data_IF_049209078712
#
_entry.id   IF_049209078712
#
_cell.length_a   1.000
_cell.length_b   1.000
_cell.length_c   1.000
_cell.angle_alpha   90.00
_cell.angle_beta   90.00
_cell.angle_gamma   90.00
#
_symmetry.space_group_name_H-M   'P 1'
#
loop_
_entity.id
_entity.type
_entity.pdbx_description
1 polymer ?
#
# COMPACT_ATOMS: atom_id res chain seq x y z
N UNK A 1 -14.11 21.02 -6.46
CA UNK A 1 -13.17 21.26 -6.99
C UNK A 1 -11.77 21.80 -5.95
N UNK A 2 -10.73 20.22 -5.90
CA UNK A 2 -9.49 20.85 -4.88
C UNK A 2 -8.63 21.16 -5.46
N UNK A 3 -8.71 22.85 -4.90
CA UNK A 3 -7.49 23.76 -4.75
C UNK A 3 -6.07 23.23 -4.27
N UNK A 4 -5.61 23.37 -5.30
CA UNK A 4 -4.22 22.82 -5.16
C UNK A 4 -3.09 23.90 -3.95
N UNK A 5 -3.24 24.73 -3.85
CA UNK A 5 -2.92 25.69 -2.92
C UNK A 5 -3.41 25.02 -1.60
N UNK A 6 -4.58 24.84 -0.83
CA UNK A 6 -4.85 24.22 -0.06
C UNK A 6 -4.60 23.17 -0.01
N UNK A 7 -4.48 22.28 -0.72
CA UNK A 7 -4.04 20.90 -1.03
C UNK A 7 -2.57 21.49 -0.21
N UNK A 8 -1.43 21.62 -0.75
CA UNK A 8 -0.41 22.17 -0.31
C UNK A 8 -0.26 22.46 0.89
N UNK A 9 -1.03 23.43 1.39
CA UNK A 9 -1.23 23.86 2.71
C UNK A 9 -1.68 22.73 3.46
N UNK A 10 -2.72 21.62 3.55
CA UNK A 10 -2.69 21.06 4.40
C UNK A 10 -1.72 19.77 4.38
N UNK A 11 -1.08 19.68 3.06
CA UNK A 11 0.18 18.25 3.44
C UNK A 11 1.40 18.99 3.89
N UNK A 12 1.94 20.52 4.10
CA UNK A 12 2.80 20.91 4.72
C UNK A 12 2.84 21.92 5.38
N UNK A 13 1.78 21.48 6.68
CA UNK A 13 1.24 22.49 7.87
C UNK A 13 2.42 22.06 8.93
N UNK A 14 2.44 21.02 8.95
CA UNK A 14 3.89 20.25 10.22
C UNK A 14 5.17 21.13 9.89
N UNK A 15 5.82 21.58 9.01
CA UNK A 15 6.56 22.02 8.78
C UNK A 15 6.56 22.99 9.61
N UNK A 16 7.60 23.18 10.98
CA UNK A 16 8.13 24.63 11.63
C UNK A 16 8.69 25.53 10.93
N UNK A 17 9.41 25.35 9.84
CA UNK A 17 9.75 26.60 8.99
C UNK A 17 9.26 26.97 7.35
N UNK A 18 9.31 27.92 7.01
CA UNK A 18 8.85 28.36 5.72
C UNK A 18 9.51 27.94 4.98
N UNK A 19 11.35 28.17 5.40
CA UNK A 19 12.27 27.53 3.97
C UNK A 19 11.71 25.57 3.97
N UNK A 20 11.58 24.99 5.00
CA UNK A 20 11.26 24.27 4.62
C UNK A 20 9.89 23.46 3.56
N UNK A 21 8.73 24.59 4.16
CA UNK A 21 7.79 24.18 2.75
C UNK A 21 8.01 24.57 1.47
N UNK A 22 8.46 26.00 1.48
CA UNK A 22 8.97 26.50 0.05
C UNK A 22 9.66 25.07 -0.38
N UNK A 23 10.80 24.34 0.15
CA UNK A 23 11.45 23.55 -0.54
C UNK A 23 10.65 21.93 -0.95
N UNK A 24 9.60 21.87 0.17
CA UNK A 24 8.98 20.82 0.00
C UNK A 24 8.23 20.47 -1.35
N UNK A 25 7.37 21.94 -1.60
CA UNK A 25 6.57 22.50 -2.42
C UNK A 25 7.30 22.11 -4.12
N UNK A 26 8.97 22.74 -3.41
CA UNK A 26 9.57 22.75 -5.16
C UNK A 26 9.60 21.66 -5.43
N UNK A 27 10.14 20.70 -4.23
CA UNK A 27 10.59 19.22 -4.79
C UNK A 27 8.94 18.58 -5.54
N UNK A 28 8.42 18.72 -4.56
CA UNK A 28 7.00 18.06 -5.38
C UNK A 28 6.86 18.69 -6.67
N UNK A 29 6.69 19.76 -6.76
CA UNK A 29 5.95 20.20 -8.03
C UNK A 29 7.70 19.93 -9.46
N UNK A 30 8.87 19.58 -8.79
CA UNK A 30 9.89 19.01 -9.60
C UNK A 30 9.68 17.59 -10.04
N UNK A 31 9.01 17.39 -9.04
CA UNK A 31 8.88 15.53 -9.32
C UNK A 31 7.49 15.64 -10.73
N UNK A 32 6.33 16.35 -10.26
CA UNK A 32 5.23 16.52 -11.24
C UNK A 32 5.87 17.08 -12.55
N UNK A 33 7.17 18.05 -12.68
CA UNK A 33 6.94 18.49 -13.79
C UNK A 33 8.33 18.14 -14.82
N UNK A 34 8.91 17.17 -14.20
CA UNK A 34 10.20 16.29 -14.74
C UNK A 34 9.08 14.99 -15.61
N UNK A 35 9.94 15.05 -16.83
CA UNK A 35 9.74 14.30 -17.94
C UNK A 35 10.98 13.10 -17.90
N UNK A 36 10.70 11.79 -17.33
CA UNK A 36 11.41 10.50 -17.37
C UNK A 36 11.79 10.44 -16.14
N UNK A 37 13.45 10.60 -15.81
CA UNK A 37 14.50 10.34 -14.89
C UNK A 37 13.95 11.37 -13.62
N UNK A 38 13.54 11.05 -12.08
CA UNK A 38 13.25 12.40 -11.24
C UNK A 38 14.88 12.39 -10.65
N UNK A 39 15.67 13.04 -11.02
CA UNK A 39 17.07 12.76 -10.35
C UNK A 39 16.53 14.17 -9.59
N UNK A 40 17.86 14.84 -9.03
CA UNK A 40 18.00 15.87 -8.36
C UNK A 40 17.87 16.78 -8.99
N UNK A 41 19.18 16.49 -9.38
CA UNK A 41 19.68 17.52 -10.74
C UNK A 41 18.37 17.70 -12.34
N UNK A 42 17.50 16.99 -12.40
CA UNK A 42 16.29 17.04 -13.28
C UNK A 42 15.21 17.60 -12.30
N UNK A 43 14.73 17.51 -11.36
CA UNK A 43 13.73 18.16 -10.24
C UNK A 43 14.29 19.76 -9.80
N UNK A 44 15.49 19.96 -9.76
CA UNK A 44 16.11 21.60 -9.77
C UNK A 44 15.74 21.82 -11.31
N UNK A 45 16.38 21.93 -11.97
CA UNK A 45 15.75 21.92 -13.30
C UNK A 45 14.57 22.21 -13.62
N UNK A 46 13.71 21.60 -13.82
CA UNK A 46 12.41 21.79 -13.73
C UNK A 46 11.59 22.92 -12.60
N UNK A 47 12.20 22.77 -11.94
CA UNK A 47 11.93 24.09 -11.20
C UNK A 47 12.52 25.64 -11.27
N UNK A 48 13.70 25.93 -12.04
CA UNK A 48 13.73 27.21 -12.67
C UNK A 48 15.11 27.41 -12.16
N UNK A 49 15.71 26.55 -11.12
CA UNK A 49 17.06 27.40 -10.37
C UNK A 49 18.06 26.40 -10.73
N UNK A 50 18.83 25.80 -11.59
CA UNK A 50 19.76 24.86 -11.13
C UNK A 50 20.74 25.09 -9.99
N UNK A 51 21.15 26.65 -9.34
CA UNK A 51 21.61 26.50 -8.11
C UNK A 51 20.86 25.78 -6.62
N UNK A 52 19.41 25.06 -7.39
CA UNK A 52 19.00 24.66 -6.27
C UNK A 52 19.01 23.06 -5.96
N UNK A 53 20.10 22.61 -6.93
CA UNK A 53 20.08 21.50 -7.09
C UNK A 53 20.96 20.97 -5.62
N UNK A 54 21.44 21.68 -5.26
CA UNK A 54 22.45 21.33 -3.85
C UNK A 54 21.67 21.64 -2.68
N UNK A 55 20.58 22.54 -2.48
CA UNK A 55 19.75 23.20 -1.58
C UNK A 55 18.97 21.57 -1.54
N UNK A 56 18.14 21.40 -2.24
CA UNK A 56 17.17 20.02 -2.42
C UNK A 56 17.67 18.81 -2.07
N UNK A 57 19.33 18.43 -2.79
CA UNK A 57 19.79 17.42 -2.18
C UNK A 57 20.13 17.50 -0.89
N UNK A 58 20.40 18.60 -0.21
CA UNK A 58 20.80 19.13 1.37
C UNK A 58 19.28 18.23 1.96
N UNK A 59 18.13 19.45 1.42
CA UNK A 59 16.37 18.82 2.05
C UNK A 59 16.45 17.45 2.22
N UNK A 60 16.42 16.45 1.03
CA UNK A 60 16.40 15.39 0.91
C UNK A 60 17.23 13.96 1.87
N UNK A 61 18.54 14.69 1.61
CA UNK A 61 19.89 13.42 2.46
C UNK A 61 19.70 13.83 3.90
N UNK A 62 19.69 15.61 4.04
CA UNK A 62 20.72 15.56 5.70
C UNK A 62 19.43 16.99 6.54
N UNK A 63 18.78 17.34 5.64
CA UNK A 63 17.83 18.02 6.88
C UNK A 63 17.54 17.64 8.25
N UNK A 64 17.12 17.99 8.79
CA UNK A 64 16.79 17.58 10.44
C UNK A 64 14.68 17.41 10.46
N UNK A 65 14.29 17.19 9.26
CA UNK A 65 13.11 17.20 9.16
C UNK A 65 12.16 15.97 9.44
N UNK A 66 11.19 15.64 9.81
CA UNK A 66 10.20 14.08 9.93
C UNK A 66 9.11 14.01 8.89
N UNK A 67 10.02 13.16 8.25
CA UNK A 67 8.65 12.54 7.64
C UNK A 67 7.35 12.08 8.02
N UNK A 68 7.82 11.56 9.10
CA UNK A 68 6.57 10.70 9.62
C UNK A 68 5.69 11.80 10.25
N UNK A 69 6.23 13.02 10.40
CA UNK A 69 4.93 14.18 10.37
C UNK A 69 4.57 14.58 9.29
N UNK A 70 5.34 14.12 7.94
CA UNK A 70 4.24 14.64 6.81
C UNK A 70 3.70 13.40 6.18
N UNK A 71 4.21 12.27 6.52
CA UNK A 71 3.11 11.22 6.28
C UNK A 71 1.92 11.14 7.22
N UNK A 72 1.85 11.44 8.35
CA UNK A 72 0.78 11.46 9.23
C UNK A 72 -0.36 12.77 8.75
N UNK A 73 0.21 14.16 8.39
CA UNK A 73 -0.52 14.99 7.29
C UNK A 73 -1.48 14.62 6.04
N UNK A 74 -0.59 13.82 5.43
CA UNK A 74 -0.87 13.00 4.29
C UNK A 74 -2.09 12.08 4.41
N UNK A 75 -2.06 11.27 5.49
CA UNK A 75 -3.01 10.32 5.83
C UNK A 75 -4.67 11.19 6.16
N UNK A 76 -4.25 12.26 7.25
CA UNK A 76 -5.54 12.90 7.28
C UNK A 76 -5.62 13.51 6.38
N UNK A 77 -4.72 14.10 5.30
CA UNK A 77 -5.53 14.92 4.10
C UNK A 77 -6.79 14.27 3.45
N UNK A 78 -5.65 12.97 3.05
CA UNK A 78 -6.41 11.78 2.09
C UNK A 78 -7.72 11.56 2.62
N UNK A 79 -7.87 11.14 4.18
CA UNK A 79 -8.89 10.64 4.53
C UNK A 79 -10.69 11.46 5.29
N UNK A 80 -9.64 12.24 5.22
CA UNK A 80 -11.12 13.46 5.48
C UNK A 80 -11.67 14.28 3.96
N UNK A 81 -11.11 13.74 3.06
CA UNK A 81 -11.49 13.97 1.57
C UNK A 81 -12.36 12.89 1.12
N UNK A 82 -11.95 11.64 1.60
CA UNK A 82 -12.65 10.90 1.16
C UNK A 82 -13.98 10.64 2.08
N UNK A 83 -14.37 11.03 3.32
CA UNK A 83 -15.20 11.71 3.89
C UNK A 83 -15.11 10.32 5.19
N UNK A 84 -15.77 10.07 5.83
CA UNK A 84 -15.97 9.27 7.18
C UNK A 84 -16.39 7.83 6.89
N UNK A 85 -15.69 6.73 7.24
CA UNK A 85 -16.05 5.50 7.27
C UNK A 85 -15.77 5.05 5.43
N UNK A 86 -15.33 5.94 4.71
CA UNK A 86 -15.10 5.70 3.21
C UNK A 86 -13.47 5.05 3.16
N UNK A 87 -13.33 4.00 2.10
CA UNK A 87 -11.74 3.47 1.76
C UNK A 87 -11.62 2.46 3.26
N UNK A 88 -10.22 2.05 2.31
CA UNK A 88 -9.69 0.92 3.36
C UNK A 88 -8.05 1.36 3.47
N UNK A 89 -6.87 1.09 3.73
CA UNK A 89 -5.59 0.68 4.03
C UNK A 89 -5.34 -0.38 3.33
N UNK A 90 -4.24 -0.57 2.66
CA UNK A 90 -3.77 -1.58 1.52
C UNK A 90 -2.03 -1.43 1.85
N UNK A 91 -1.51 -2.59 2.42
CA UNK A 91 -0.96 -2.66 2.63
C UNK A 91 0.17 -4.04 1.71
N UNK A 92 1.15 -3.77 0.46
CA UNK A 92 1.83 -4.51 0.17
C UNK A 92 3.11 -4.58 -0.35
N UNK A 93 4.19 -5.62 -0.75
CA UNK A 93 5.57 -5.09 -1.32
C UNK A 93 5.37 -4.56 -2.49
N UNK A 94 6.75 -3.49 -2.51
CA UNK A 94 7.03 -3.94 -3.81
C UNK A 94 8.56 -3.55 -4.22
N UNK A 95 8.82 -4.36 -5.49
CA UNK A 95 9.73 -4.27 -6.03
C UNK A 95 10.60 -2.87 -6.71
N UNK A 96 11.65 -2.48 -6.22
CA UNK A 96 12.50 -1.30 -6.93
C UNK A 96 14.03 -1.54 -7.84
N UNK A 97 13.94 -2.29 -8.54
CA UNK A 97 14.78 -2.46 -9.57
C UNK A 97 15.65 -1.32 -9.56
N UNK A 98 17.19 -1.82 -9.53
CA UNK A 98 18.30 -0.88 -9.37
C UNK A 98 19.54 -1.02 -10.41
N UNK A 99 19.89 0.04 -11.09
CA UNK A 99 21.50 -0.20 -11.82
C UNK A 99 22.67 -0.41 -11.00
N UNK A 100 22.82 -1.34 -10.33
CA UNK A 100 23.81 -0.91 -8.98
C UNK A 100 23.55 -1.50 -8.23
N UNK A 101 24.64 -1.56 -7.10
CA UNK A 101 24.28 -1.56 -5.23
C UNK A 101 24.67 -0.96 -4.53
N UNK A 102 24.82 0.38 -4.85
CA UNK A 102 25.32 2.00 -4.01
C UNK A 102 23.99 2.34 -3.65
N UNK A 103 22.79 2.41 -3.81
CA UNK A 103 22.06 2.67 -2.92
C UNK A 103 21.56 1.57 -1.67
N UNK A 104 21.28 2.58 -0.89
CA UNK A 104 20.57 1.94 0.37
C UNK A 104 19.70 0.76 0.22
N UNK A 105 19.84 -0.37 0.84
CA UNK A 105 18.98 -1.37 0.81
C UNK A 105 18.79 -2.18 -0.26
N UNK A 106 19.77 -2.00 -1.65
CA UNK A 106 19.85 -3.04 -2.30
C UNK A 106 20.16 -4.36 -1.83
N UNK A 107 19.79 -5.16 -2.42
CA UNK A 107 19.75 -6.98 -2.16
C UNK A 107 19.40 -7.56 -3.66
N UNK A 108 19.44 -8.79 -3.58
CA UNK A 108 19.69 -9.57 -4.74
C UNK A 108 18.19 -10.30 -4.01
N UNK A 109 16.91 -10.23 -5.09
CA UNK A 109 16.02 -10.64 -4.90
C UNK A 109 14.98 -11.22 -6.07
N UNK A 110 14.11 -12.54 -5.40
CA UNK A 110 12.85 -12.41 -6.49
C UNK A 110 12.31 -11.51 -6.64
N UNK A 111 11.86 -10.73 -8.18
CA UNK A 111 10.88 -9.79 -8.42
C UNK A 111 9.45 -10.42 -9.10
N UNK A 112 8.38 -11.09 -9.02
CA UNK A 112 7.27 -11.65 -9.22
C UNK A 112 7.07 -10.94 -10.82
N UNK A 113 6.85 -9.84 -10.45
CA UNK A 113 6.28 -9.20 -11.89
C UNK A 113 7.41 -9.54 -13.00
N UNK A 114 8.23 -9.28 -12.86
CA UNK A 114 9.90 -9.86 -13.65
C UNK A 114 10.12 -11.53 -13.97
N UNK A 115 9.35 -12.00 -12.65
CA UNK A 115 9.66 -13.55 -13.07
C UNK A 115 11.28 -14.15 -12.88
N UNK A 116 12.38 -13.36 -12.48
CA UNK A 116 13.41 -13.24 -12.05
C UNK A 116 13.98 -12.65 -10.85
N UNK A 117 14.93 -13.16 -10.92
CA UNK A 117 16.08 -12.43 -9.59
C UNK A 117 16.49 -11.00 -10.00
N UNK A 118 16.27 -10.02 -9.14
CA UNK A 118 16.72 -8.54 -9.82
C UNK A 118 18.03 -8.42 -8.90
N UNK A 119 18.59 -7.17 -8.87
CA UNK A 119 19.25 -6.41 -7.99
C UNK A 119 18.76 -5.19 -7.56
N UNK A 120 18.34 -4.84 -6.37
CA UNK A 120 17.05 -3.42 -6.58
C UNK A 120 16.59 -3.88 -4.45
N UNK A 121 15.62 -2.63 -4.39
CA UNK A 121 15.45 -2.60 -2.79
C UNK A 121 13.61 -3.48 -3.23
N UNK A 122 13.29 -3.80 -1.68
CA UNK A 122 12.31 -4.23 -1.86
C UNK A 122 11.86 -3.43 -0.27
N UNK A 123 10.68 -2.80 -0.75
CA UNK A 123 10.03 -2.08 0.85
C UNK A 123 8.32 -2.67 0.82
N UNK A 124 7.77 -2.47 1.77
CA UNK A 124 5.89 -2.45 1.56
C UNK A 124 6.00 -0.92 1.77
N UNK A 125 4.66 -0.57 1.58
CA UNK A 125 3.90 0.16 1.39
C UNK A 125 2.82 0.41 1.76
N UNK A 126 2.29 1.08 2.78
CA UNK A 126 1.20 1.56 3.03
C UNK A 126 0.52 2.43 2.09
N UNK A 127 -0.98 2.11 1.47
CA UNK A 127 -1.71 2.92 0.72
C UNK A 127 -3.30 3.36 0.99
N UNK A 128 -3.51 4.72 0.96
CA UNK A 128 -5.09 4.62 1.23
C UNK A 128 -5.96 4.59 -0.06
N UNK A 129 -6.95 3.76 -0.14
CA UNK A 129 -7.53 3.32 -1.30
C UNK A 129 -8.85 3.54 -1.03
N UNK A 130 -9.50 4.14 -2.07
CA UNK A 130 -10.82 4.37 -2.97
C UNK A 130 -11.19 3.35 -3.68
N UNK A 131 -12.95 3.33 -3.76
CA UNK A 131 -13.17 3.02 -5.13
C UNK A 131 -12.25 3.27 -6.91
N UNK A 132 -12.39 4.87 -6.11
CA UNK A 132 -11.55 6.07 -7.42
C UNK A 132 -10.43 5.91 -6.87
N UNK A 133 -9.77 6.30 -5.86
CA UNK A 133 -8.60 7.09 -5.50
C UNK A 133 -7.49 6.14 -4.89
N UNK A 134 -6.65 6.24 -5.05
CA UNK A 134 -5.31 5.56 -4.76
C UNK A 134 -3.85 6.49 -4.41
N UNK A 135 -3.41 6.20 -3.15
CA UNK A 135 -2.93 6.86 -2.60
C UNK A 135 -1.68 6.69 -1.53
N UNK A 136 -0.42 6.79 -1.88
CA UNK A 136 0.79 6.01 -1.31
C UNK A 136 0.48 6.73 0.09
N UNK A 137 0.97 6.10 1.33
CA UNK A 137 0.98 7.04 2.44
C UNK A 137 2.56 6.49 3.19
N UNK A 138 2.90 6.05 3.60
CA UNK A 138 3.98 5.10 4.47
C UNK A 138 4.99 3.96 3.52
N UNK A 139 6.02 3.90 3.94
CA UNK A 139 6.51 3.01 3.79
C UNK A 139 8.23 2.17 4.14
N UNK A 140 8.43 1.29 4.66
CA UNK A 140 9.41 0.57 4.70
C UNK A 140 9.86 -0.30 4.17
N UNK A 141 11.42 0.27 4.01
CA UNK A 141 12.74 -0.26 3.29
C UNK A 141 12.99 -1.85 4.15
N UNK A 142 12.74 -2.91 3.43
CA UNK A 142 13.17 -4.25 3.94
C UNK A 142 14.72 -4.22 3.32
N UNK A 143 15.73 -4.53 4.89
CA UNK A 143 17.01 -4.89 4.87
C UNK A 143 17.27 -6.41 4.95
N UNK A 144 16.05 -6.94 4.98
CA UNK A 144 16.38 -8.81 4.68
C UNK A 144 15.36 -9.00 3.64
N UNK A 145 15.48 -10.52 3.52
CA UNK A 145 14.40 -10.81 3.00
C UNK A 145 13.78 -11.91 4.02
N UNK A 146 13.82 -12.00 5.04
CA UNK A 146 13.33 -12.87 5.99
C UNK A 146 11.57 -13.05 6.28
N UNK A 147 11.22 -13.87 6.99
CA UNK A 147 9.81 -14.05 6.87
C UNK A 147 9.33 -12.82 8.02
N UNK A 148 9.93 -12.93 8.84
CA UNK A 148 10.28 -11.39 10.63
C UNK A 148 10.11 -10.66 9.73
N UNK A 149 11.68 -10.04 9.16
CA UNK A 149 11.21 -8.87 8.08
C UNK A 149 10.01 -8.40 7.58
N UNK A 150 9.33 -9.41 7.22
CA UNK A 150 8.01 -8.77 6.26
C UNK A 150 7.32 -8.90 7.70
N UNK A 151 7.07 -9.59 8.47
CA UNK A 151 6.18 -9.86 9.14
C UNK A 151 6.46 -8.13 10.58
N UNK A 152 7.39 -7.89 10.61
CA UNK A 152 7.80 -6.53 11.28
C UNK A 152 7.55 -5.31 10.64
N UNK A 153 7.43 -5.33 9.07
CA UNK A 153 7.28 -3.73 8.11
C UNK A 153 5.49 -4.22 7.94
N UNK A 154 4.85 -5.31 8.19
CA UNK A 154 3.88 -5.20 8.05
C UNK A 154 3.19 -4.45 9.39
N UNK A 155 3.50 -4.83 10.20
CA UNK A 155 3.01 -4.68 11.68
C UNK A 155 3.18 -3.45 11.95
N UNK A 156 4.73 -2.82 11.69
CA UNK A 156 4.90 -1.23 11.78
C UNK A 156 3.59 -0.70 10.84
N UNK A 157 3.74 -0.05 9.72
CA UNK A 157 2.57 0.19 8.69
C UNK A 157 1.22 0.03 9.27
N UNK A 158 0.51 -0.74 9.81
CA UNK A 158 -0.36 -1.73 9.87
C UNK A 158 -0.66 -0.38 11.81
N UNK A 159 0.23 -0.60 12.64
CA UNK A 159 -0.17 0.21 13.82
C UNK A 159 0.10 1.93 13.23
N UNK A 160 0.75 2.40 12.47
CA UNK A 160 0.93 3.74 11.86
C UNK A 160 -0.22 4.06 11.84
N UNK A 161 -0.83 3.62 10.56
CA UNK A 161 -2.26 4.07 9.90
C UNK A 161 -3.08 3.80 10.70
N UNK A 162 -3.48 3.18 11.71
CA UNK A 162 -4.29 3.05 12.77
C UNK A 162 -4.29 4.39 13.53
N UNK A 163 -3.32 4.30 14.69
CA UNK A 163 -2.52 5.67 15.28
C UNK A 163 -3.12 7.00 14.90
N UNK A 164 -2.62 7.19 12.76
CA UNK A 164 -2.80 8.61 12.48
C UNK A 164 -3.71 8.90 12.09
N UNK A 165 -5.20 8.13 12.12
CA UNK A 165 -6.10 8.34 11.71
C UNK A 165 -7.39 8.26 12.51
N UNK A 166 -7.08 7.50 13.51
CA UNK A 166 -7.91 7.13 14.63
C UNK A 166 -9.60 6.43 14.35
N UNK A 167 -9.39 6.46 13.26
CA UNK A 167 -10.12 5.31 12.79
C UNK A 167 -10.60 4.19 12.39
N UNK A 168 -11.64 3.15 12.46
CA UNK A 168 -11.86 1.87 12.01
C UNK A 168 -11.59 1.04 10.65
N UNK A 169 -11.03 1.98 9.77
CA UNK A 169 -11.19 1.28 8.58
C UNK A 169 -10.57 0.05 8.35
N UNK A 170 -11.21 -0.52 7.65
CA UNK A 170 -10.06 -1.89 7.18
C UNK A 170 -8.65 -2.10 6.57
N UNK A 171 -7.77 -2.41 6.93
CA UNK A 171 -6.68 -3.15 6.09
C UNK A 171 -6.53 -3.94 5.43
N UNK A 172 -5.93 -4.24 4.16
CA UNK A 172 -5.77 -5.30 3.69
C UNK A 172 -4.31 -5.60 3.50
N UNK A 173 -4.06 -6.54 3.59
CA UNK A 173 -2.33 -6.78 3.63
C UNK A 173 -2.27 -7.81 2.37
N UNK A 174 -1.47 -7.49 1.47
CA UNK A 174 -1.39 -8.35 0.31
C UNK A 174 0.40 -8.83 0.62
N UNK A 175 0.65 -9.77 1.02
CA UNK A 175 2.40 -9.92 1.16
C UNK A 175 2.84 -10.50 -0.23
N UNK A 176 2.28 -10.08 -1.70
CA UNK A 176 2.70 -10.51 -3.01
C UNK A 176 2.86 -12.05 -3.06
N UNK A 177 3.91 -12.49 -3.48
CA UNK A 177 3.97 -14.18 -3.51
C UNK A 177 4.57 -15.03 -2.77
N UNK A 178 4.67 -14.20 -1.69
CA UNK A 178 4.73 -14.80 -0.51
C UNK A 178 3.82 -15.10 0.34
N UNK A 179 2.62 -15.49 0.15
CA UNK A 179 1.71 -15.70 1.07
C UNK A 179 1.76 -15.70 2.68
N UNK A 180 0.94 -15.32 3.52
CA UNK A 180 1.32 -15.97 4.83
C UNK A 180 0.86 -17.27 5.53
N UNK A 181 1.49 -18.00 5.73
CA UNK A 181 1.66 -18.77 6.37
C UNK A 181 1.16 -19.44 7.73
N UNK A 182 1.65 -18.64 8.73
CA UNK A 182 0.75 -18.20 9.98
C UNK A 182 0.75 -16.97 10.39
N UNK A 183 -0.58 -17.04 10.12
CA UNK A 183 -1.77 -15.52 10.35
C UNK A 183 -1.92 -15.35 11.41
N UNK A 184 -1.77 -15.91 12.57
CA UNK A 184 -1.47 -15.77 13.99
C UNK A 184 -0.49 -14.49 14.58
N UNK A 185 0.35 -14.45 13.61
CA UNK A 185 1.18 -13.40 13.98
C UNK A 185 0.97 -11.85 13.51
N UNK A 186 0.31 -11.83 12.40
CA UNK A 186 -0.68 -10.15 12.03
C UNK A 186 -1.56 -9.42 13.13
N UNK A 187 -1.34 -8.19 13.26
CA UNK A 187 -1.62 -7.54 13.99
C UNK A 187 -3.27 -7.26 14.18
N UNK A 188 -3.79 -8.40 14.19
CA UNK A 188 -5.47 -8.61 14.42
C UNK A 188 -5.92 -7.47 15.16
N UNK A 189 -5.26 -7.19 16.84
CA UNK A 189 -5.44 -6.44 17.73
C UNK A 189 -5.72 -4.80 17.26
N UNK A 190 -5.22 -4.32 15.89
CA UNK A 190 -4.97 -2.88 15.93
C UNK A 190 -6.26 -2.73 15.01
N UNK A 191 -6.60 -3.04 14.62
CA UNK A 191 -7.65 -2.20 12.83
C UNK A 191 -8.47 -3.67 12.79
N UNK A 192 -9.90 -3.87 12.13
CA UNK A 192 -10.16 -4.76 11.30
C UNK A 192 -9.25 -5.26 9.78
N UNK A 193 -8.90 -6.10 9.89
CA UNK A 193 -7.85 -6.79 9.37
C UNK A 193 -8.65 -7.69 8.14
N UNK A 194 -7.56 -7.51 6.67
CA UNK A 194 -7.89 -9.10 5.85
C UNK A 194 -6.71 -8.73 5.02
N UNK A 195 -6.28 -10.24 5.65
CA UNK A 195 -5.26 -10.85 4.86
C UNK A 195 -5.21 -12.44 4.00
N UNK A 196 -3.95 -11.77 2.95
CA UNK A 196 -3.96 -13.01 1.94
C UNK A 196 -3.42 -14.48 2.66
N UNK A 197 -3.44 -14.91 2.57
CA UNK A 197 -2.86 -16.31 3.01
C UNK A 197 -2.49 -17.55 1.81
N UNK A 198 -1.69 -18.68 2.83
CA UNK A 198 -1.56 -19.68 2.17
C UNK A 198 -2.57 -20.59 2.09
N UNK A 199 -2.78 -21.29 0.73
CA UNK A 199 -3.95 -21.76 0.58
C UNK A 199 -4.16 -23.26 1.31
N UNK A 200 -3.11 -23.74 1.48
CA UNK A 200 -3.02 -24.78 2.84
C UNK A 200 -3.10 -24.33 4.44
N UNK A 201 -3.43 -23.20 4.55
CA UNK A 201 -3.53 -22.74 6.10
C UNK A 201 -4.77 -23.37 6.61
N UNK A 202 -4.00 -24.09 7.80
CA UNK A 202 -5.61 -24.72 8.80
C UNK A 202 -6.30 -23.57 9.27
N UNK A 203 -7.56 -24.18 8.94
CA UNK A 203 -8.77 -23.68 9.47
C UNK A 203 -9.70 -24.57 10.48
N UNK A 204 -10.06 -24.05 11.73
CA UNK A 204 -11.36 -24.83 12.22
C UNK A 204 -12.52 -24.13 11.70
N UNK A 205 -13.61 -25.19 10.79
CA UNK A 205 -14.83 -25.02 10.06
C UNK A 205 -15.78 -25.54 10.98
N UNK A 206 -16.85 -25.17 11.36
CA UNK A 206 -18.34 -26.09 10.90
C UNK A 206 -18.20 -27.20 10.24
N UNK A 207 -18.87 -27.79 11.18
CA UNK A 207 -18.69 -29.31 10.16
C UNK A 207 -19.71 -29.66 9.36
N UNK A 208 -20.52 -28.44 8.95
CA UNK A 208 -21.57 -28.61 8.11
C UNK A 208 -20.53 -28.25 6.48
N UNK A 209 -19.29 -27.19 6.99
CA UNK A 209 -18.84 -27.06 6.02
C UNK A 209 -17.53 -28.14 5.22
N UNK A 210 -16.90 -29.54 6.18
CA UNK A 210 -16.43 -30.17 5.63
C UNK A 210 -17.16 -31.49 6.18
N UNK A 211 -17.94 -31.97 4.91
CA UNK A 211 -18.70 -33.70 4.92
C UNK A 211 -17.94 -34.68 5.76
N UNK A 212 -18.54 -35.34 7.12
CA UNK A 212 -17.74 -36.65 7.40
C UNK A 212 -17.01 -36.11 8.84
N UNK A 213 -17.01 -35.01 9.29
CA UNK A 213 -16.75 -34.80 10.38
C UNK A 213 -17.49 -34.65 11.66
N UNK A 214 -17.59 -35.42 12.65
CA UNK A 214 -18.50 -35.26 14.03
C UNK A 214 -18.08 -33.84 14.51
N UNK A 215 -16.81 -33.38 14.73
CA UNK A 215 -16.04 -32.09 15.94
C UNK A 215 -15.76 -31.09 14.35
N UNK A 216 -15.40 -29.49 15.30
CA UNK A 216 -15.12 -28.54 14.39
C UNK A 216 -13.70 -29.55 13.79
N UNK A 217 -13.87 -29.70 12.34
CA UNK A 217 -12.40 -30.08 11.52
C UNK A 217 -11.61 -29.04 11.00
N UNK A 218 -10.68 -29.39 11.84
CA UNK A 218 -9.09 -28.46 10.91
C UNK A 218 -8.93 -28.63 9.61
N UNK A 219 -9.18 -28.27 8.66
CA UNK A 219 -9.35 -28.83 7.05
C UNK A 219 -8.43 -27.04 6.24
N UNK A 220 -7.77 -27.53 5.43
CA UNK A 220 -6.59 -26.53 4.68
C UNK A 220 -8.10 -25.70 3.54
N UNK A 221 -7.67 -24.27 4.16
CA UNK A 221 -8.46 -22.89 3.76
C UNK A 221 -9.42 -23.32 2.40
N UNK A 222 -8.36 -23.89 1.37
CA UNK A 222 -8.92 -24.16 0.09
C UNK A 222 -9.79 -25.47 0.48
N UNK A 223 -9.99 -26.05 0.97
CA UNK A 223 -10.80 -27.47 1.00
C UNK A 223 -12.27 -27.17 1.28
N UNK A 224 -11.83 -25.91 2.00
CA UNK A 224 -13.21 -25.44 3.23
C UNK A 224 -14.03 -24.81 2.42
N UNK A 225 -12.95 -24.07 1.74
CA UNK A 225 -13.84 -22.68 0.46
C UNK A 225 -14.52 -23.90 -0.75
N UNK A 226 -13.84 -24.83 -1.30
CA UNK A 226 -14.22 -25.45 -2.00
C UNK A 226 -15.39 -26.15 -2.17
N UNK A 227 -15.77 -26.43 -0.43
CA UNK A 227 -16.98 -27.23 -0.44
C UNK A 227 -18.13 -26.41 0.00
N UNK A 228 -17.79 -24.99 0.17
CA UNK A 228 -18.50 -24.03 0.33
C UNK A 228 -19.19 -23.46 -1.08
N UNK A 229 -18.13 -23.61 -1.94
CA UNK A 229 -18.20 -23.03 -3.13
C UNK A 229 -19.30 -24.12 -3.60
N UNK A 230 -19.56 -25.06 -3.80
CA UNK A 230 -20.19 -26.38 -4.20
C UNK A 230 -21.59 -25.89 -3.64
N UNK A 231 -22.39 -25.48 -2.71
CA UNK A 231 -23.24 -25.24 -2.03
C UNK A 231 -23.51 -23.95 -1.83
N UNK A 232 -23.25 -22.89 -2.41
CA UNK A 232 -23.78 -21.57 -2.41
C UNK A 232 -23.78 -20.93 -3.31
N UNK A 233 -24.64 -20.23 -3.79
CA UNK A 233 -25.08 -19.00 -4.83
C UNK A 233 -24.16 -18.54 -4.59
N UNK A 234 -22.51 -18.83 -5.12
CA UNK A 234 -21.29 -17.79 -5.32
C UNK A 234 -21.47 -16.31 -6.13
N UNK A 235 -21.57 -15.05 -5.48
CA UNK A 235 -21.58 -14.05 -6.55
C UNK A 235 -20.40 -13.65 -6.84
N UNK A 236 -20.26 -13.34 -8.11
CA UNK A 236 -19.16 -12.97 -8.52
C UNK A 236 -17.87 -13.33 -8.55
N UNK A 237 -18.18 -14.92 -8.39
CA UNK A 237 -16.41 -15.23 -8.47
C UNK A 237 -16.01 -15.47 -6.43
N UNK A 238 -16.65 -15.01 -5.74
CA UNK A 238 -16.21 -14.60 -4.01
C UNK A 238 -17.11 -15.84 -3.31
N UNK A 239 -16.12 -16.52 -2.93
CA UNK A 239 -17.43 -17.37 -1.31
C UNK A 239 -16.47 -17.11 -0.20
N UNK A 240 -17.38 -17.03 0.81
CA UNK A 240 -17.05 -17.11 2.55
C UNK A 240 -17.03 -18.18 2.88
N UNK A 241 -16.55 -17.98 4.10
CA UNK A 241 -16.99 -19.53 5.13
C UNK A 241 -16.35 -18.88 6.76
N UNK A 242 -17.51 -18.88 7.36
CA UNK A 242 -16.77 -18.71 9.08
C UNK A 242 -15.75 -19.81 9.32
N UNK A 243 -14.77 -18.88 10.01
CA UNK A 243 -13.85 -19.79 10.14
C UNK A 243 -13.02 -19.42 11.80
N UNK A 244 -11.91 -20.25 12.72
CA UNK A 244 -11.01 -19.82 12.94
C UNK A 244 -9.51 -20.53 12.94
N UNK A 245 -8.46 -19.80 13.67
CA UNK A 245 -7.66 -19.97 13.79
C UNK A 245 -7.23 -21.37 14.58
N UNK A 246 -6.52 -22.45 14.42
CA UNK A 246 -6.55 -23.62 15.06
C UNK A 246 -5.75 -23.64 16.83
N UNK A 247 -4.96 -22.78 16.58
CA UNK A 247 -3.67 -22.64 17.64
C UNK A 247 -4.41 -21.34 18.28
N UNK A 248 -5.54 -20.67 17.92
CA UNK A 248 -5.65 -19.55 18.39
C UNK A 248 -5.48 -18.06 17.85
N UNK A 249 -6.43 -17.48 18.03
CA UNK A 249 -6.27 -15.94 17.56
C UNK A 249 -7.17 -15.19 17.71
N UNK A 250 -7.61 -13.94 17.00
CA UNK A 250 -8.16 -13.14 17.38
C UNK A 250 -9.29 -13.26 17.67
N UNK A 251 -10.44 -14.01 17.49
CA UNK A 251 -11.55 -14.82 17.45
C UNK A 251 -12.07 -15.26 16.16
N UNK A 252 -13.40 -14.73 16.61
CA UNK A 252 -13.80 -15.60 14.43
C UNK A 252 -13.43 -14.81 13.40
N UNK A 253 -13.33 -15.42 12.38
CA UNK A 253 -12.47 -15.15 11.63
C UNK A 253 -13.90 -15.25 10.32
N UNK A 254 -13.30 -14.96 8.95
CA UNK A 254 -14.30 -15.12 7.83
C UNK A 254 -13.02 -15.46 6.76
N UNK A 255 -13.07 -16.59 6.31
CA UNK A 255 -12.33 -17.20 5.08
C UNK A 255 -13.02 -16.63 3.92
N UNK A 256 -12.35 -15.93 3.15
CA UNK A 256 -12.60 -15.72 1.51
C UNK A 256 -12.10 -16.58 0.47
N UNK A 257 -12.81 -16.93 -0.42
CA UNK A 257 -11.93 -17.77 -1.37
C UNK A 257 -11.96 -17.15 -2.95
N UNK A 258 -11.54 -16.57 -3.74
CA UNK A 258 -11.67 -15.60 -4.78
C UNK A 258 -11.15 -16.89 -6.08
N UNK A 259 -11.80 -16.31 -7.11
CA UNK A 259 -11.96 -17.08 -8.39
C UNK A 259 -12.13 -16.18 -9.51
N UNK A 260 -10.91 -15.71 -10.25
CA UNK A 260 -11.02 -14.93 -11.11
C UNK A 260 -11.85 -14.78 -12.54
N UNK A 261 -12.30 -16.24 -12.92
CA UNK A 261 -13.12 -16.18 -13.30
C UNK A 261 -14.70 -16.03 -13.34
N UNK A 262 -14.66 -15.52 -12.19
CA UNK A 262 -16.12 -15.70 -11.87
C UNK A 262 -17.50 -16.40 -11.79
N UNK A 263 -16.49 -17.99 -11.61
CA UNK A 263 -17.03 -19.20 -11.47
C UNK A 263 -16.74 -19.70 -10.45
N UNK A 264 -17.01 -19.76 -9.50
CA UNK A 264 -16.83 -21.06 -7.93
C UNK A 264 -17.01 -21.99 -8.17
N UNK A 265 -16.01 -23.06 -8.12
CA UNK A 265 -15.55 -24.31 -8.35
C UNK A 265 -14.02 -24.58 -8.89
N UNK A 266 -13.47 -26.10 -7.66
CA UNK A 266 -12.40 -26.44 -8.02
C UNK A 266 -12.04 -25.19 -7.03
N UNK A 267 -10.49 -25.65 -6.96
CA UNK A 267 -9.05 -24.44 -5.77
C UNK A 267 -9.26 -22.98 -5.98
N UNK A 268 -9.94 -22.19 -5.08
CA UNK A 268 -9.61 -20.90 -4.89
C UNK A 268 -8.47 -20.20 -5.62
N UNK A 269 -8.21 -19.35 -6.17
CA UNK A 269 -6.92 -18.90 -6.75
C UNK A 269 -6.14 -18.08 -5.25
N UNK A 270 -6.83 -17.14 -4.80
CA UNK A 270 -6.90 -16.32 -3.67
C UNK A 270 -7.53 -16.45 -2.82
N UNK A 271 -6.72 -16.86 -1.31
CA UNK A 271 -7.34 -16.95 0.15
C UNK A 271 -6.97 -16.25 0.91
N UNK A 272 -7.98 -15.33 1.72
CA UNK A 272 -8.31 -14.48 2.58
C UNK A 272 -8.69 -14.75 3.98
N UNK A 273 -7.99 -14.22 4.94
CA UNK A 273 -8.55 -14.22 6.26
C UNK A 273 -8.78 -12.79 6.73
N UNK A 274 -10.06 -12.80 7.24
CA UNK A 274 -10.76 -11.09 7.43
C UNK A 274 -11.44 -11.58 8.94
N UNK A 275 -11.24 -10.53 9.89
CA UNK A 275 -11.96 -9.81 11.12
C UNK A 275 -12.74 -8.83 10.71
N UNK A 276 -12.60 -8.27 9.69
CA UNK A 276 -13.80 -7.25 9.35
C UNK A 276 -14.92 -7.23 9.68
N UNK A 277 -16.16 -6.68 10.77
CA UNK A 277 -17.14 -6.74 11.30
C UNK A 277 -18.43 -6.85 10.20
N UNK A 278 -18.95 -7.87 10.31
CA UNK A 278 -20.00 -7.72 9.35
C UNK A 278 -20.79 -7.73 7.90
N UNK A 279 -19.17 -8.03 7.70
CA UNK A 279 -18.94 -7.80 6.06
C UNK A 279 -19.34 -8.69 5.05
N UNK A 280 -20.35 -7.81 4.36
CA UNK A 280 -20.75 -9.13 3.22
C UNK A 280 -20.02 -9.50 2.21
N UNK A 281 -20.25 -10.80 1.60
CA UNK A 281 -19.13 -11.33 0.38
C UNK A 281 -18.77 -10.43 -0.34
N UNK A 282 -19.95 -9.50 -1.07
CA UNK A 282 -19.53 -8.40 -1.92
C UNK A 282 -18.65 -7.41 -1.43
N UNK A 283 -18.73 -7.37 -0.11
CA UNK A 283 -17.84 -6.08 0.50
C UNK A 283 -16.15 -6.30 0.55
N UNK A 284 -15.46 -8.03 1.51
CA UNK A 284 -14.94 -8.52 1.20
C UNK A 284 -14.24 -9.33 0.02
N UNK A 285 -14.92 -9.30 -1.19
CA UNK A 285 -14.51 -9.49 -2.30
C UNK A 285 -14.35 -7.73 -3.05
N UNK A 286 -15.15 -6.89 -2.44
CA UNK A 286 -14.36 -5.61 -3.29
C UNK A 286 -12.92 -4.98 -2.57
N UNK A 287 -12.74 -5.45 -1.24
CA UNK A 287 -11.27 -5.59 -0.52
C UNK A 287 -10.43 -6.22 -1.33
N UNK A 288 -10.66 -7.52 -1.35
CA UNK A 288 -9.52 -8.20 -2.27
C UNK A 288 -8.97 -7.74 -3.34
N UNK A 289 -9.64 -7.12 -4.66
CA UNK A 289 -9.27 -6.36 -5.50
C UNK A 289 -8.44 -5.27 -5.26
N UNK A 290 -8.35 -4.43 -4.22
CA UNK A 290 -7.75 -3.37 -3.68
C UNK A 290 -5.93 -3.64 -4.30
N UNK A 291 -5.42 -4.62 -3.79
CA UNK A 291 -3.91 -4.55 -3.75
C UNK A 291 -3.55 -4.94 -5.23
N UNK A 292 -4.77 -5.50 -6.16
CA UNK A 292 -4.01 -5.49 -7.69
C UNK A 292 -3.87 -4.63 -8.16
N UNK A 293 -5.01 -3.22 -8.01
CA UNK A 293 -5.87 -1.67 -8.11
C UNK A 293 -4.11 -0.86 -7.85
N UNK A 294 -3.94 -1.14 -6.67
CA UNK A 294 -2.65 -0.40 -6.04
C UNK A 294 -1.60 -0.60 -6.73
N UNK A 295 -0.99 -2.04 -7.03
CA UNK A 295 0.23 -2.69 -7.97
C UNK A 295 -0.42 -1.93 -9.16
N UNK A 296 -1.44 -1.51 -9.96
CA UNK A 296 -1.33 -1.10 -11.39
C UNK A 296 -1.09 0.60 -10.85
N UNK A 297 -1.87 1.38 -9.72
CA UNK A 297 -1.36 2.39 -9.48
C UNK A 297 0.41 2.52 -9.09
N UNK A 298 0.99 1.68 -8.42
CA UNK A 298 2.52 1.54 -8.70
C UNK A 298 3.63 1.90 -9.79
N UNK A 299 2.80 0.94 -10.87
CA UNK A 299 3.33 0.67 -12.35
C UNK A 299 3.42 2.06 -13.02
N UNK A 300 1.93 3.04 -12.43
CA UNK A 300 1.52 3.66 -13.88
C UNK A 300 2.35 5.28 -13.49
N UNK A 301 1.16 5.66 -12.60
CA UNK A 301 1.33 7.01 -11.36
C UNK A 301 2.44 6.90 -10.67
N UNK A 302 2.74 5.81 -9.99
CA UNK A 302 3.86 5.69 -9.46
C UNK A 302 5.44 6.10 -9.78
N UNK A 303 5.64 5.22 -10.60
CA UNK A 303 6.66 5.52 -11.38
C UNK A 303 6.71 7.19 -12.18
N UNK A 304 5.44 7.71 -12.68
CA UNK A 304 5.20 8.98 -13.22
C UNK A 304 5.75 9.84 -12.09
N UNK A 305 5.74 9.54 -10.96
CA UNK A 305 5.89 10.69 -10.03
C UNK A 305 7.24 10.43 -8.82
N UNK A 306 8.05 9.68 -9.83
CA UNK A 306 9.63 9.05 -9.19
C UNK A 306 9.73 8.21 -8.16
N UNK A 307 8.29 7.52 -7.64
CA UNK A 307 8.70 6.33 -6.07
C UNK A 307 10.05 5.52 -6.54
N UNK A 308 10.03 5.04 -7.69
CA UNK A 308 11.00 4.36 -8.18
C UNK A 308 12.43 4.82 -8.00
N UNK A 309 12.85 6.19 -7.94
CA UNK A 309 14.09 6.76 -8.67
C UNK A 309 15.12 7.22 -7.52
N UNK A 310 14.90 6.82 -6.46
CA UNK A 310 16.06 7.39 -5.06
C UNK A 310 17.02 6.86 -5.55
N UNK A 311 17.98 7.27 -5.74
CA UNK A 311 19.75 6.65 -5.85
C UNK A 311 20.49 7.07 -4.32
N UNK A 312 20.04 7.33 -3.39
CA UNK A 312 20.97 7.68 -2.75
C UNK A 312 20.99 6.93 -1.61
N UNK A 313 22.57 7.03 -0.53
CA UNK A 313 23.15 6.12 0.10
C UNK A 313 22.71 6.06 1.80
N UNK A 314 21.38 7.01 2.18
CA UNK A 314 20.56 7.26 3.08
C UNK A 314 19.62 6.63 2.84
N UNK A 315 19.41 6.04 4.61
CA UNK A 315 18.02 5.85 4.82
C UNK A 315 17.04 6.81 5.01
N UNK A 316 17.37 7.89 6.16
CA UNK A 316 16.40 8.84 6.08
C UNK A 316 16.34 9.70 4.83
N UNK A 317 17.27 9.59 3.98
CA UNK A 317 16.99 10.27 2.37
C UNK A 317 16.40 9.56 1.95
N UNK A 318 15.89 8.06 1.40
CA UNK A 318 14.68 7.36 0.98
C UNK A 318 13.62 7.92 1.77
N UNK A 319 13.34 7.69 2.61
CA UNK A 319 12.10 8.28 3.51
C UNK A 319 11.45 9.35 3.06
N UNK A 320 12.71 10.38 3.44
CA UNK A 320 12.02 11.60 2.48
C UNK A 320 12.17 11.88 1.05
N UNK A 321 12.40 11.04 0.59
CA UNK A 321 11.98 11.04 -0.82
C UNK A 321 10.89 10.33 -1.50
N UNK A 322 10.55 9.22 -0.55
CA UNK A 322 9.41 8.33 -0.90
C UNK A 322 8.72 9.00 -0.60
N UNK A 323 8.52 9.79 0.65
CA UNK A 323 7.50 10.96 1.95
C UNK A 323 6.88 12.19 0.63
N UNK A 324 8.08 12.79 0.00
CA UNK A 324 7.74 13.81 -0.79
C UNK A 324 6.84 13.02 -2.24
N UNK A 325 7.47 11.54 -2.95
CA UNK A 325 7.17 11.29 -4.27
C UNK A 325 5.47 10.79 -3.88
N UNK A 326 5.11 10.45 -2.43
CA UNK A 326 3.92 10.11 -1.97
C UNK A 326 3.03 11.51 -1.92
N UNK A 327 3.38 12.39 -1.60
CA UNK A 327 2.87 13.93 -1.83
C UNK A 327 2.79 14.29 -3.58
N UNK A 328 3.73 14.01 -4.22
CA UNK A 328 3.16 14.75 -5.71
C UNK A 328 2.21 13.38 -6.42
N UNK A 329 2.22 12.12 -5.94
CA UNK A 329 0.97 11.07 -6.20
C UNK A 329 -0.25 11.55 -5.47
N UNK A 330 -0.50 12.50 -4.29
CA UNK A 330 -1.43 12.79 -3.93
C UNK A 330 -1.88 13.82 -4.76
N UNK A 331 -1.01 14.94 -5.10
CA UNK A 331 -1.35 16.10 -5.53
C UNK A 331 -1.67 15.92 -7.02
N UNK A 332 -1.20 14.98 -7.21
CA UNK A 332 -1.98 14.29 -9.18
C UNK A 332 -2.97 13.61 -8.93
N UNK A 333 -3.13 12.75 -8.24
CA UNK A 333 -4.42 12.42 -8.03
C UNK A 333 -5.83 13.12 -7.58
N UNK A 334 -5.30 14.10 -6.81
CA UNK A 334 -6.47 14.85 -6.27
C UNK A 334 -6.84 16.03 -6.62
N UNK A 335 -5.76 16.53 -7.78
CA UNK A 335 -5.81 17.71 -8.45
C UNK A 335 -5.21 17.85 -9.80
N UNK A 336 -5.23 16.72 -10.49
CA UNK A 336 -4.64 16.24 -11.60
C UNK A 336 -5.41 17.28 -12.73
N UNK A 337 -7.00 17.64 -12.81
CA UNK A 337 -7.65 18.41 -13.80
C UNK A 337 -7.24 19.68 -13.75
N UNK A 338 -6.64 20.52 -12.58
CA UNK A 338 -6.09 21.12 -12.16
C UNK A 338 -5.20 21.97 -12.64
N UNK A 339 -4.08 21.15 -12.80
CA UNK A 339 -2.35 20.81 -12.82
C UNK A 339 -2.67 20.64 -14.93
N UNK A 340 -3.62 20.01 -15.12
CA UNK A 340 -3.34 19.82 -16.69
C UNK A 340 -3.97 21.24 -17.02
N UNK A 341 -5.19 21.84 -16.77
CA UNK A 341 -5.46 23.42 -17.22
C UNK A 341 -4.36 24.27 -16.86
N UNK A 342 -3.83 24.43 -15.47
CA UNK A 342 -2.51 25.60 -15.70
C UNK A 342 -0.85 24.97 -16.33
N UNK A 343 -0.75 23.56 -16.93
CA UNK A 343 0.20 23.35 -17.95
C UNK A 343 -0.44 23.72 -19.46
N UNK A 344 -1.65 23.72 -19.87
CA UNK A 344 -2.32 24.28 -20.85
C UNK A 344 -2.16 25.76 -21.35
N UNK A 345 -2.60 26.38 -20.06
CA UNK A 345 -2.69 28.32 -19.79
C UNK A 345 -1.11 28.81 -19.95
N UNK A 346 -0.25 27.71 -19.67
CA UNK A 346 1.54 28.31 -19.58
C UNK A 346 1.97 27.97 -21.09
N UNK A 347 1.07 27.31 -21.69
CA UNK A 347 1.85 26.77 -23.19
C UNK A 347 0.92 27.71 -24.30
N UNK A 348 0.21 28.37 -23.74
CA UNK A 348 -0.32 29.43 -24.85
C UNK A 348 -0.50 30.81 -24.65
N UNK A 349 0.54 31.01 -23.15
CA UNK A 349 0.73 32.59 -23.37
C UNK A 349 2.24 33.18 -23.89
#
# INVERSE_FOLDING_TARGET
>A
MTDISELYASLFTDFRGATHRVRARQYVEGLLGVDGRKTVANIAAAVGDPQDEQRLRRFVSGAAWSWDLLRRALARTVTTRAGEGRGAWVVLPVSIPKNGDRSVGVTRHYCPERERVVVGQQAFGAWFATQERLVPISWRLLRGSSETDRVAAVRELVTEVAEWTGDRRPVVVDPGALPVTDPARQPWERCPLMVRVDAGVGLAVAPQVVPGHAAAPVAPASQALTSVGRLSVASRGVATVPAALPAGGPGPLTALGVWPGGRVGGRPEEVWLSDVPAARPASLGALARLPRRVAGGWRTRGAAVGLADFEGRSLPGWHRHMTLASCAYAVDELAGDQLERQRSGLCAA
#
